data_IF_399075062644
#
_entry.id   IF_399075062644
#
_cell.length_a   1.000
_cell.length_b   1.000
_cell.length_c   1.000
_cell.angle_alpha   90.00
_cell.angle_beta   90.00
_cell.angle_gamma   90.00
#
_symmetry.space_group_name_H-M   'P 1'
#
loop_
_entity.id
_entity.type
_entity.pdbx_description
1 polymer ?
#
# COMPACT_ATOMS: atom_id res chain seq x y z
N UNK A 1 35.33 -2.31 10.52
CA UNK A 1 34.05 -3.01 11.10
C UNK A 1 33.56 -1.96 11.89
N UNK A 2 34.16 -0.67 12.16
CA UNK A 2 33.46 0.82 12.75
C UNK A 2 32.46 2.11 12.00
N UNK A 3 33.35 1.91 10.72
CA UNK A 3 32.44 2.41 10.10
C UNK A 3 31.40 1.93 8.86
N UNK A 4 31.23 0.68 8.92
CA UNK A 4 30.36 -0.23 8.16
C UNK A 4 29.23 -0.35 9.34
N UNK A 5 29.42 -0.68 10.88
CA UNK A 5 28.61 -0.12 11.68
C UNK A 5 27.31 1.30 11.53
N UNK A 6 28.82 2.42 11.57
CA UNK A 6 28.08 3.63 11.20
C UNK A 6 27.18 4.05 10.11
N UNK A 7 27.15 3.32 9.03
CA UNK A 7 26.98 3.31 7.55
C UNK A 7 25.47 2.63 8.14
N UNK A 8 25.36 1.32 8.62
CA UNK A 8 24.03 0.71 8.82
C UNK A 8 23.13 1.34 9.84
N UNK A 9 23.94 1.64 11.20
CA UNK A 9 22.87 3.02 11.89
C UNK A 9 22.23 4.01 11.30
N UNK A 10 22.85 4.93 9.77
CA UNK A 10 22.84 5.51 8.99
C UNK A 10 21.71 5.38 8.37
N UNK A 11 21.64 4.40 7.75
CA UNK A 11 20.74 3.60 6.82
C UNK A 11 19.23 3.68 7.60
N UNK A 12 19.78 2.61 8.40
CA UNK A 12 18.39 2.57 9.69
C UNK A 12 17.67 3.69 10.36
N UNK A 13 17.97 4.62 10.65
CA UNK A 13 17.53 5.78 11.08
C UNK A 13 17.10 6.58 9.87
N UNK A 14 17.48 6.57 8.57
CA UNK A 14 16.60 7.14 7.63
C UNK A 14 15.58 6.56 7.27
N UNK A 15 15.77 4.85 7.51
CA UNK A 15 14.15 4.48 7.21
C UNK A 15 13.12 4.34 7.91
N UNK A 16 13.58 4.37 9.12
CA UNK A 16 13.14 4.85 10.48
C UNK A 16 12.18 6.31 10.36
N UNK A 17 12.97 7.22 10.03
CA UNK A 17 12.32 8.59 9.44
C UNK A 17 11.14 8.49 8.16
N UNK A 18 11.98 7.83 7.32
CA UNK A 18 10.99 8.15 6.42
C UNK A 18 9.43 7.14 6.59
N UNK A 19 9.37 5.98 7.40
CA UNK A 19 8.23 5.51 7.97
C UNK A 19 7.43 6.47 8.44
N UNK A 20 7.97 7.10 9.35
CA UNK A 20 7.32 7.83 10.20
C UNK A 20 6.77 9.43 9.62
N UNK A 21 7.56 9.28 8.45
CA UNK A 21 6.76 10.61 7.38
C UNK A 21 5.75 9.72 7.05
N UNK A 22 5.52 9.30 6.06
CA UNK A 22 4.68 8.30 5.45
C UNK A 22 3.33 7.92 6.62
N UNK A 23 3.71 7.54 7.57
CA UNK A 23 2.52 7.48 8.45
C UNK A 23 2.01 8.59 8.52
N UNK A 24 2.39 9.49 9.35
CA UNK A 24 2.00 10.99 9.52
C UNK A 24 1.23 11.55 8.47
N UNK A 25 1.77 11.22 7.12
CA UNK A 25 0.62 11.57 5.75
C UNK A 25 -0.17 10.93 5.81
N UNK A 26 0.51 9.48 5.82
CA UNK A 26 -1.38 8.85 6.00
C UNK A 26 -2.82 9.42 6.59
N UNK A 27 -1.82 9.64 7.79
CA UNK A 27 -2.93 10.34 9.10
C UNK A 27 -3.23 11.43 8.82
N UNK A 28 -2.41 12.63 8.14
CA UNK A 28 -2.99 13.94 7.71
C UNK A 28 -3.88 13.68 6.49
N UNK A 29 -3.39 12.93 5.29
CA UNK A 29 -4.39 13.07 4.29
C UNK A 29 -5.83 12.27 4.69
N UNK A 30 -5.66 11.04 5.53
CA UNK A 30 -7.18 10.41 6.16
C UNK A 30 -7.71 11.36 6.66
N UNK A 31 -7.61 12.40 7.21
CA UNK A 31 -8.08 13.62 8.39
C UNK A 31 -8.82 14.81 7.23
N UNK A 32 -8.29 15.15 6.33
CA UNK A 32 -8.17 16.38 5.77
C UNK A 32 -8.25 16.23 4.42
N UNK A 33 -7.79 15.31 3.56
CA UNK A 33 -7.17 15.44 1.91
C UNK A 33 -6.26 15.90 1.56
N UNK A 34 -5.93 15.45 0.41
CA UNK A 34 -4.88 15.71 0.05
C UNK A 34 -4.30 17.28 -0.04
N UNK A 35 -5.53 18.26 -0.67
CA UNK A 35 -4.86 19.45 -1.04
C UNK A 35 -4.71 20.32 0.70
N UNK A 36 -5.41 19.82 1.54
CA UNK A 36 -5.28 20.52 2.81
C UNK A 36 -4.20 20.29 3.47
N UNK A 37 -3.13 18.94 3.33
CA UNK A 37 -2.27 18.03 3.89
C UNK A 37 -0.82 18.95 3.11
N UNK A 38 -0.05 19.69 4.30
CA UNK A 38 1.27 20.11 4.24
C UNK A 38 2.01 19.47 4.71
N UNK A 39 3.48 20.05 3.98
CA UNK A 39 4.63 19.27 4.77
C UNK A 39 5.16 19.50 5.73
N UNK A 40 4.38 20.90 6.57
CA UNK A 40 4.65 21.24 7.56
C UNK A 40 3.87 20.02 9.08
N UNK A 41 2.41 20.22 8.30
CA UNK A 41 1.83 19.31 9.37
C UNK A 41 2.34 17.11 9.47
N UNK A 42 2.65 17.38 8.17
CA UNK A 42 3.25 15.74 8.42
C UNK A 42 4.61 15.63 9.19
N UNK A 43 5.54 16.98 9.16
CA UNK A 43 6.39 17.33 10.03
C UNK A 43 6.15 16.91 11.57
N UNK A 44 5.20 17.78 11.61
CA UNK A 44 4.74 18.15 13.02
C UNK A 44 4.01 16.47 13.14
N UNK A 45 3.11 16.38 12.69
CA UNK A 45 2.55 14.91 12.67
C UNK A 45 3.63 13.71 13.51
N UNK A 46 4.66 13.47 12.48
CA UNK A 46 5.68 12.58 12.47
C UNK A 46 6.75 12.93 13.66
N UNK A 47 6.97 14.00 14.44
CA UNK A 47 7.64 14.63 15.74
C UNK A 47 8.98 14.53 14.67
N UNK A 48 9.12 15.01 13.79
CA UNK A 48 10.86 15.63 12.79
C UNK A 48 10.18 16.88 12.57
N UNK A 49 11.79 17.19 12.56
CA UNK A 49 12.04 19.01 11.98
C UNK A 49 11.52 18.94 10.21
N UNK A 50 11.25 20.07 9.79
CA UNK A 50 10.78 20.26 8.61
C UNK A 50 12.13 20.27 7.58
N UNK A 51 13.94 20.38 8.31
CA UNK A 51 14.44 19.86 7.68
C UNK A 51 14.65 18.39 7.15
N UNK A 52 14.06 17.48 8.03
CA UNK A 52 13.67 16.15 7.93
C UNK A 52 13.12 15.65 6.56
N UNK A 53 11.71 16.25 6.53
CA UNK A 53 11.14 16.11 5.24
C UNK A 53 11.24 16.28 4.18
N UNK A 54 12.17 17.72 4.31
CA UNK A 54 12.40 17.99 2.90
C UNK A 54 13.48 17.35 2.37
N UNK A 55 14.61 16.77 3.19
CA UNK A 55 15.38 15.93 3.15
C UNK A 55 15.41 14.63 2.20
N UNK A 56 13.99 13.70 2.87
CA UNK A 56 13.26 12.74 2.61
C UNK A 56 12.34 12.64 1.05
N UNK A 57 11.65 13.94 1.26
CA UNK A 57 10.93 14.60 0.32
C UNK A 57 10.84 15.69 -0.23
N UNK A 58 11.18 16.01 -1.34
CA UNK A 58 11.79 17.63 -2.04
C UNK A 58 10.76 17.57 -2.27
N UNK A 59 9.66 17.54 -2.72
CA UNK A 59 7.91 18.04 -2.77
C UNK A 59 6.66 17.38 -2.13
N UNK A 60 6.16 18.02 -1.56
CA UNK A 60 3.96 17.58 -1.34
C UNK A 60 3.79 16.44 -2.27
N UNK A 61 4.46 16.46 -3.86
CA UNK A 61 4.03 15.69 -4.81
C UNK A 61 5.06 14.46 -4.97
N UNK A 62 6.33 14.29 -4.06
CA UNK A 62 7.13 13.56 -4.36
C UNK A 62 6.68 12.78 -2.79
N UNK A 63 6.02 13.16 -1.80
CA UNK A 63 5.62 12.59 -0.79
C UNK A 63 4.54 11.83 -0.91
N UNK A 64 3.52 12.35 -1.21
CA UNK A 64 2.06 12.23 -2.19
C UNK A 64 2.68 10.47 -2.39
N UNK A 65 3.33 10.93 -3.65
CA UNK A 65 3.73 9.79 -4.46
C UNK A 65 4.12 8.38 -3.68
N UNK A 66 4.87 8.54 -2.79
CA UNK A 66 5.32 7.63 -1.85
C UNK A 66 4.97 7.19 -1.06
N UNK A 67 3.49 7.74 -0.14
CA UNK A 67 2.77 7.71 0.38
C UNK A 67 2.23 6.27 -0.18
N UNK A 68 1.62 6.93 -1.55
CA UNK A 68 0.42 5.93 -2.50
C UNK A 68 1.23 4.57 -3.08
N UNK A 69 2.70 4.91 -2.96
CA UNK A 69 3.31 3.41 -3.20
C UNK A 69 3.59 2.80 -1.94
N UNK A 70 3.83 3.06 -1.11
CA UNK A 70 4.12 2.55 0.61
C UNK A 70 2.32 1.65 0.90
N UNK A 71 1.57 2.53 0.47
CA UNK A 71 0.32 1.63 0.98
C UNK A 71 -0.15 0.22 -0.41
N UNK A 72 0.33 0.48 -1.26
CA UNK A 72 -0.22 -0.11 -2.48
C UNK A 72 1.07 -1.57 -2.10
N UNK A 73 1.82 -1.19 -1.91
CA UNK A 73 2.78 -2.36 -1.57
C UNK A 73 2.37 -3.24 -0.04
N UNK A 74 1.86 -2.33 1.10
CA UNK A 74 1.84 -2.94 1.94
C UNK A 74 0.65 -3.80 1.52
N UNK A 75 -0.51 -3.42 0.80
CA UNK A 75 -1.68 -3.97 0.24
C UNK A 75 -1.48 -5.68 -0.34
N UNK A 76 -1.05 -5.25 -1.20
CA UNK A 76 -0.13 -6.35 -2.27
C UNK A 76 0.83 -7.71 -1.16
N UNK A 77 1.57 -6.95 -0.37
CA UNK A 77 2.12 -7.53 0.87
C UNK A 77 1.58 -9.01 1.43
N UNK A 78 0.41 -8.04 1.78
CA UNK A 78 -0.50 -8.71 2.67
C UNK A 78 -1.63 -9.60 1.76
N UNK A 79 -1.70 -9.34 0.56
CA UNK A 79 -2.72 -10.40 -0.09
C UNK A 79 -1.78 -11.43 -0.41
N UNK A 80 -0.46 -11.19 -0.96
CA UNK A 80 0.65 -12.48 -1.52
C UNK A 80 0.34 -13.26 0.06
N UNK A 81 0.73 -12.64 1.34
CA UNK A 81 0.86 -13.94 2.83
C UNK A 81 -0.02 -14.12 2.79
N UNK A 82 -1.30 -13.71 2.34
CA UNK A 82 -3.03 -14.47 2.15
C UNK A 82 -3.23 -15.47 1.99
N UNK A 83 -2.92 -15.40 0.28
CA UNK A 83 -2.49 -16.39 -0.27
C UNK A 83 -1.67 -17.88 -0.04
N UNK A 84 -0.64 -17.49 -0.13
CA UNK A 84 0.84 -18.35 0.88
C UNK A 84 -0.08 -19.25 1.85
N UNK A 85 -0.62 -18.59 2.56
CA UNK A 85 -1.19 -19.32 3.83
C UNK A 85 -2.37 -20.25 3.77
N UNK A 86 -2.90 -19.62 2.39
CA UNK A 86 -4.38 -20.72 2.05
C UNK A 86 -4.22 -22.07 1.41
N UNK A 87 -2.54 -22.10 0.95
CA UNK A 87 -2.39 -23.50 0.37
C UNK A 87 -2.93 -23.23 -1.43
N UNK A 88 -2.84 -24.40 -2.14
CA UNK A 88 -3.18 -24.49 -3.17
C UNK A 88 -4.76 -24.60 -3.91
N UNK A 89 -6.08 -24.64 -2.39
CA UNK A 89 -6.92 -24.79 -3.00
C UNK A 89 -7.82 -23.56 -3.17
N UNK A 90 -8.36 -23.67 -4.56
CA UNK A 90 -9.13 -22.29 -5.18
C UNK A 90 -10.00 -21.81 -4.46
N UNK A 91 -10.87 -22.53 -3.67
CA UNK A 91 -11.91 -22.21 -2.89
C UNK A 91 -11.39 -21.23 -1.72
N UNK A 92 -10.15 -22.37 -0.96
CA UNK A 92 -9.92 -21.35 0.21
C UNK A 92 -8.61 -19.86 0.00
N UNK A 93 -8.16 -20.17 -1.71
CA UNK A 93 -7.59 -18.86 -1.72
C UNK A 93 -8.55 -17.88 -2.04
N UNK A 94 -10.01 -17.29 -2.46
CA UNK A 94 -10.85 -16.79 -2.41
C UNK A 94 -11.65 -16.44 -1.22
N UNK A 95 -11.58 -16.95 -0.41
CA UNK A 95 -11.89 -16.61 1.16
C UNK A 95 -10.86 -16.25 1.69
N UNK A 96 -9.49 -16.31 1.52
CA UNK A 96 -8.38 -15.48 2.21
C UNK A 96 -8.30 -14.29 1.10
N UNK A 97 -8.19 -14.06 0.22
CA UNK A 97 -8.66 -13.11 -0.57
C UNK A 97 -9.64 -12.03 0.31
N UNK A 98 -10.66 -12.62 0.10
CA UNK A 98 -11.73 -11.45 1.18
C UNK A 98 -11.94 -11.34 2.31
N UNK A 99 -11.07 -12.46 3.10
CA UNK A 99 -10.58 -11.93 4.47
C UNK A 99 -9.71 -11.31 5.02
N UNK A 100 -8.63 -11.11 3.96
CA UNK A 100 -7.62 -10.21 3.75
C UNK A 100 -8.09 -8.58 3.23
N UNK A 101 -8.76 -7.94 2.55
CA UNK A 101 -9.69 -7.22 1.85
C UNK A 101 -10.56 -6.53 3.04
N UNK A 102 -11.39 -7.57 3.52
CA UNK A 102 -12.04 -6.60 4.98
C UNK A 102 -11.24 -6.75 6.08
N UNK A 103 -10.19 -7.34 6.56
CA UNK A 103 -9.14 -7.61 7.51
C UNK A 103 -9.18 -5.83 7.54
N UNK A 104 -9.03 -5.39 9.31
CA UNK A 104 -8.84 -4.52 9.56
C UNK A 104 -7.17 -3.59 9.33
N UNK A 105 -6.48 -4.41 8.92
CA UNK A 105 -5.06 -4.01 8.70
C UNK A 105 -5.74 -3.13 6.64
N UNK A 106 -6.36 -3.53 6.25
CA UNK A 106 -6.89 -3.11 4.52
C UNK A 106 -7.66 -2.14 4.89
N UNK A 107 -8.60 -2.39 5.51
CA UNK A 107 -10.08 -1.88 5.46
C UNK A 107 -10.36 -1.48 6.91
N UNK A 108 -9.46 -0.30 7.27
CA UNK A 108 -9.54 0.80 8.16
C UNK A 108 -10.30 1.86 7.65
N UNK A 109 -10.54 2.54 8.74
CA UNK A 109 -11.53 3.54 8.35
C UNK A 109 -10.49 4.54 7.45
N UNK A 110 -9.55 4.61 7.49
CA UNK A 110 -7.94 6.03 7.96
C UNK A 110 -7.87 5.41 6.44
N UNK A 111 -7.29 4.05 5.89
CA UNK A 111 -6.97 3.55 4.80
C UNK A 111 -7.95 3.78 3.82
N UNK A 112 -9.23 3.45 3.81
CA UNK A 112 -10.64 3.30 2.74
C UNK A 112 -10.39 5.19 2.47
N UNK A 113 -10.39 6.10 3.62
CA UNK A 113 -10.26 7.34 3.29
C UNK A 113 -9.41 7.48 2.22
N UNK A 114 -8.12 7.27 2.55
CA UNK A 114 -6.67 7.06 1.72
C UNK A 114 -7.06 6.84 0.29
N UNK A 115 -7.15 5.80 0.21
CA UNK A 115 -8.01 5.06 -0.84
C UNK A 115 -8.75 6.24 -1.84
N UNK A 116 -9.75 6.33 -1.23
CA UNK A 116 -10.76 7.07 -1.93
C UNK A 116 -10.24 8.42 -2.49
N UNK A 117 -9.26 9.37 -1.58
CA UNK A 117 -8.65 10.63 -1.94
C UNK A 117 -7.81 10.12 -2.85
N UNK A 118 -6.57 9.01 -2.78
CA UNK A 118 -5.84 8.85 -4.06
C UNK A 118 -6.73 8.75 -5.28
N UNK A 119 -7.72 8.12 -5.34
CA UNK A 119 -8.51 7.02 -6.58
C UNK A 119 -9.28 8.72 -7.32
N UNK A 120 -9.67 9.82 -6.35
CA UNK A 120 -9.92 10.75 -7.20
C UNK A 120 -9.09 11.57 -7.82
N UNK A 121 -7.82 11.35 -7.80
CA UNK A 121 -6.90 12.24 -8.70
C UNK A 121 -6.28 11.09 -9.52
N UNK A 122 -6.83 10.03 -9.61
CA UNK A 122 -6.15 9.14 -10.68
C UNK A 122 -5.86 9.52 -11.85
N UNK A 123 -7.20 10.11 -11.95
CA UNK A 123 -7.57 10.62 -13.25
C UNK A 123 -6.86 12.03 -14.41
N UNK A 124 -6.66 12.37 -13.01
CA UNK A 124 -5.40 13.97 -13.22
C UNK A 124 -3.90 13.54 -13.08
N UNK A 125 -3.56 12.75 -11.93
CA UNK A 125 -2.19 12.12 -11.92
C UNK A 125 -1.57 10.95 -12.45
N UNK A 126 -0.84 11.35 -13.91
CA UNK A 126 -0.14 10.00 -14.41
C UNK A 126 0.77 9.08 -13.72
N UNK A 127 0.99 9.69 -12.19
CA UNK A 127 2.23 8.85 -11.97
C UNK A 127 1.40 8.18 -10.69
N UNK A 128 -0.25 8.90 -9.86
CA UNK A 128 -0.71 7.59 -9.66
C UNK A 128 -1.70 6.88 -10.24
N UNK A 129 -2.39 7.10 -11.61
CA UNK A 129 -2.44 6.00 -12.17
C UNK A 129 -1.67 5.09 -12.75
N UNK A 130 -0.28 5.29 -12.89
CA UNK A 130 0.89 3.80 -13.25
C UNK A 130 0.49 3.13 -11.78
N UNK A 131 0.93 4.26 -10.47
CA UNK A 131 1.14 2.77 -9.31
C UNK A 131 -0.08 1.69 -9.23
N UNK A 132 -1.50 2.82 -9.44
CA UNK A 132 -2.85 1.80 -9.40
C UNK A 132 -2.71 0.77 -10.68
N UNK A 133 -2.21 1.29 -11.44
CA UNK A 133 -2.51 0.28 -12.80
C UNK A 133 -1.53 -1.07 -12.64
N UNK A 134 -0.55 -0.92 -12.37
CA UNK A 134 0.72 -2.19 -11.72
C UNK A 134 -0.35 -3.10 -10.74
N UNK A 135 -0.70 -2.30 -9.72
CA UNK A 135 -1.22 -3.22 -8.60
C UNK A 135 -2.29 -4.14 -9.00
N UNK A 136 -3.36 -3.23 -9.71
CA UNK A 136 -4.56 -3.72 -10.07
C UNK A 136 -4.27 -4.71 -11.09
N UNK A 137 -3.38 -4.63 -12.88
CA UNK A 137 -3.54 -5.28 -13.31
C UNK A 137 -2.52 -7.03 -12.61
N UNK A 138 -1.49 -6.74 -11.77
CA UNK A 138 -0.85 -7.92 -11.11
C UNK A 138 -2.27 -8.21 -10.24
N UNK A 139 -3.32 -7.77 -9.52
CA UNK A 139 -4.51 -8.88 -8.43
C UNK A 139 -5.64 -9.09 -9.73
N UNK A 140 -5.91 -8.67 -10.77
CA UNK A 140 -6.78 -9.10 -11.52
C UNK A 140 -6.20 -10.37 -12.23
N UNK A 141 -4.64 -10.61 -12.67
CA UNK A 141 -4.17 -11.89 -12.78
C UNK A 141 -4.65 -12.86 -11.94
N UNK A 142 -4.03 -12.99 -10.97
CA UNK A 142 -4.14 -14.16 -10.01
C UNK A 142 -5.71 -14.29 -9.57
N UNK A 143 -6.52 -13.63 -9.46
CA UNK A 143 -7.90 -13.62 -9.72
C UNK A 143 -8.47 -14.46 -10.83
N UNK A 144 -7.96 -13.98 -11.73
CA UNK A 144 -8.69 -14.45 -13.04
C UNK A 144 -8.24 -16.44 -13.16
N UNK A 145 -6.47 -16.40 -12.73
CA UNK A 145 -6.05 -17.71 -13.18
C UNK A 145 -6.67 -18.82 -11.54
N UNK A 146 -7.06 -18.02 -10.21
CA UNK A 146 -7.88 -18.81 -9.41
C UNK A 146 -9.68 -19.08 -10.25
N UNK A 147 -10.08 -18.29 -10.12
CA UNK A 147 -11.29 -18.21 -10.85
C UNK A 147 -11.44 -19.22 -11.91
N UNK A 148 -10.44 -19.62 -13.12
CA UNK A 148 -10.58 -20.48 -14.34
C UNK A 148 -10.23 -21.79 -13.44
N UNK A 149 -9.65 -21.67 -12.35
CA UNK A 149 -9.05 -23.06 -11.70
C UNK A 149 -10.55 -23.68 -10.92
N UNK A 150 -11.42 -22.46 -10.40
CA UNK A 150 -12.30 -22.71 -9.68
C UNK A 150 -13.60 -23.63 -10.81
N UNK A 151 -13.59 -23.08 -11.54
CA UNK A 151 -14.55 -23.32 -13.57
C UNK A 151 -14.28 -24.38 -13.87
N UNK A 152 -12.86 -25.13 -13.58
CA UNK A 152 -12.45 -25.99 -14.23
C UNK A 152 -12.79 -27.54 -13.84
N UNK A 153 -12.30 -27.18 -12.08
CA UNK A 153 -12.69 -28.28 -11.02
C UNK A 153 -14.20 -28.71 -10.98
N UNK A 154 -14.96 -27.42 -10.75
CA UNK A 154 -16.65 -27.39 -11.17
C UNK A 154 -17.16 -28.55 -12.04
N UNK A 155 -16.62 -28.08 -13.46
CA UNK A 155 -17.10 -29.04 -14.49
C UNK A 155 -16.45 -30.60 -14.72
N UNK A 156 -15.12 -30.69 -13.61
CA UNK A 156 -14.98 -32.11 -13.58
C UNK A 156 -16.05 -33.11 -13.18
N UNK A 157 -16.84 -31.89 -12.08
CA UNK A 157 -17.79 -32.60 -10.95
C UNK A 157 -19.17 -32.80 -11.30
N UNK A 158 -19.36 -32.18 -12.69
CA UNK A 158 -20.37 -31.64 -13.11
C UNK A 158 -20.57 -32.77 -14.83
N UNK A 159 -19.30 -32.86 -15.00
CA UNK A 159 -19.66 -34.39 -16.62
C UNK A 159 -20.44 -35.59 -16.02
N UNK A 160 -21.48 -35.73 -16.07
CA UNK A 160 -22.26 -37.52 -15.99
C UNK A 160 -21.38 -38.55 -16.57
#
# INVERSE_FOLDING_TARGET
MAEMKRLNLRIANKQTSNLKLISSAIKSISEKGINETTMSDVSQGAGLSQGIVNFHFKSKELLLIETLKFISNEYLQSFQSSLKKSGSDPCKQIIAIINNDFSNKICSRDKVALWFTFFSEVKFKPAYHQICKERDLYYQTIIEDIISELINNCLLYTSP
#
